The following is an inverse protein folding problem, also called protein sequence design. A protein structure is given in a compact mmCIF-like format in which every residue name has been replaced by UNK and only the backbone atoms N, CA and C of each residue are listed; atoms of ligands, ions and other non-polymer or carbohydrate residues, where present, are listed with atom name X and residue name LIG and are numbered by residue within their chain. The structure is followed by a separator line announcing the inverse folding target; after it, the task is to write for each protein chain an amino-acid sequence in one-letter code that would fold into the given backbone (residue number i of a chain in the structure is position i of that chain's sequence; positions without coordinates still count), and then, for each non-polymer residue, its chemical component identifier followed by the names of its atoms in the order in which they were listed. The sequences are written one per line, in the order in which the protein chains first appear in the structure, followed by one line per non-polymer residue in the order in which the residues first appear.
data_IF_685950602960
#
_entry.id   IF_685950602960
#
_cell.length_a   1.000
_cell.length_b   1.000
_cell.length_c   1.000
_cell.angle_alpha   90.00
_cell.angle_beta   90.00
_cell.angle_gamma   90.00
#
_symmetry.space_group_name_H-M   'P 1'
#
loop_
_entity.id
_entity.type
_entity.pdbx_description
1 polymer ?
#
# COMPACT_ATOMS: atom_id res chain seq x y z
N UNK A 1 5.17 -0.16 10.09
CA UNK A 1 5.46 -0.16 8.53
C UNK A 1 4.16 0.21 7.89
N UNK A 2 4.40 1.45 6.98
CA UNK A 2 3.28 1.92 6.12
C UNK A 2 3.33 1.74 4.48
N UNK A 3 2.23 0.93 4.28
CA UNK A 3 1.86 0.77 3.07
C UNK A 3 1.03 1.57 2.16
N UNK A 4 1.47 1.94 0.41
CA UNK A 4 0.97 2.31 -0.12
C UNK A 4 0.41 1.44 -1.28
N UNK A 5 -0.63 0.80 -1.73
CA UNK A 5 -0.99 1.08 -2.89
C UNK A 5 -1.37 1.37 -3.79
N UNK A 6 -1.08 1.07 -5.27
CA UNK A 6 -1.44 2.04 -6.74
C UNK A 6 -1.01 1.18 -7.84
N UNK A 7 -2.29 0.95 -9.07
CA UNK A 7 -2.45 0.80 -9.97
C UNK A 7 -2.37 1.56 -11.10
N UNK A 8 -1.93 1.39 -12.20
CA UNK A 8 -1.45 2.35 -12.94
C UNK A 8 -0.20 3.45 -12.96
N UNK A 9 -0.18 3.87 -13.87
CA UNK A 9 1.05 5.38 -13.81
C UNK A 9 0.98 5.92 -12.50
N UNK A 10 2.25 6.49 -11.92
CA UNK A 10 2.07 6.68 -10.31
C UNK A 10 1.31 8.59 -10.59
N UNK A 11 0.59 8.78 -10.13
CA UNK A 11 0.61 10.37 -10.02
C UNK A 11 1.43 11.41 -9.13
N UNK A 12 1.32 12.11 -9.36
CA UNK A 12 2.32 13.38 -8.58
C UNK A 12 1.86 13.42 -7.17
N UNK A 13 0.12 13.36 -6.92
CA UNK A 13 0.05 13.38 -5.47
C UNK A 13 0.24 11.80 -4.60
N UNK A 14 0.62 11.02 -5.47
CA UNK A 14 1.22 9.53 -4.63
C UNK A 14 2.72 9.96 -4.20
N UNK A 15 3.12 10.64 -5.03
CA UNK A 15 4.61 11.10 -4.72
C UNK A 15 4.87 11.84 -3.49
N UNK A 16 3.97 13.32 -3.81
CA UNK A 16 3.72 13.67 -2.79
C UNK A 16 3.50 13.20 -1.01
N UNK A 17 2.29 12.31 -0.99
CA UNK A 17 1.57 11.59 -0.26
C UNK A 17 2.92 10.03 0.57
N UNK A 18 4.01 9.93 0.02
CA UNK A 18 4.91 9.14 0.21
C UNK A 18 6.14 10.00 0.70
N UNK A 19 6.31 11.61 0.07
CA UNK A 19 7.38 11.86 1.36
C UNK A 19 6.60 12.92 2.09
N UNK A 20 5.33 13.09 2.33
CA UNK A 20 4.11 13.96 3.70
C UNK A 20 4.95 12.27 4.90
N UNK A 21 4.62 11.10 4.45
CA UNK A 21 4.83 10.09 5.18
C UNK A 21 5.92 9.94 5.82
N UNK A 22 7.24 10.05 4.25
CA UNK A 22 8.72 10.15 5.30
C UNK A 22 9.06 11.40 6.11
N UNK A 23 8.48 12.70 5.94
CA UNK A 23 9.05 13.47 6.52
C UNK A 23 8.01 13.57 8.31
N UNK A 24 6.84 13.00 8.31
CA UNK A 24 6.34 12.58 9.50
C UNK A 24 6.65 11.65 10.40
N UNK A 25 7.05 10.41 9.37
CA UNK A 25 7.55 9.10 10.25
C UNK A 25 9.11 8.59 9.42
N UNK A 26 10.03 9.40 10.02
CA UNK A 26 11.39 8.89 9.10
C UNK A 26 11.58 7.62 10.04
N UNK A 27 11.22 7.36 11.23
CA UNK A 27 11.86 5.83 11.34
C UNK A 27 10.99 4.44 10.55
N UNK A 28 9.64 4.64 9.81
CA UNK A 28 9.00 4.00 9.44
C UNK A 28 9.40 3.45 8.02
N UNK A 29 9.37 2.23 8.00
CA UNK A 29 9.70 1.56 6.29
C UNK A 29 8.26 1.75 5.99
N UNK A 30 8.68 2.34 4.58
CA UNK A 30 7.36 2.52 3.95
C UNK A 30 7.42 1.30 2.63
N UNK A 31 6.60 1.37 2.32
CA UNK A 31 6.15 0.07 0.98
C UNK A 31 5.20 0.70 -0.39
N UNK A 32 5.46 0.58 -1.18
CA UNK A 32 4.66 0.75 -2.58
C UNK A 32 4.96 -0.66 -3.17
N UNK A 33 3.06 -0.86 -3.09
CA UNK A 33 2.91 -1.75 -4.06
C UNK A 33 2.44 -1.65 -4.85
N UNK A 34 2.88 -1.98 -6.54
CA UNK A 34 2.57 -1.04 -7.79
C UNK A 34 2.56 -2.21 -9.05
N UNK A 35 1.62 -2.03 -10.05
CA UNK A 35 1.79 -3.00 -11.08
C UNK A 35 3.00 -2.03 -12.28
N UNK A 36 3.60 -0.59 -11.64
CA UNK A 36 4.64 -0.41 -12.45
C UNK A 36 5.69 -1.05 -12.66
N UNK A 37 6.66 -1.54 -13.90
CA UNK A 37 7.58 -2.54 -13.22
C UNK A 37 8.34 -1.70 -13.87
N UNK A 38 8.33 -0.40 -14.21
CA UNK A 38 9.54 0.62 -14.22
C UNK A 38 9.38 1.86 -13.04
N UNK A 39 10.33 1.82 -12.42
CA UNK A 39 10.33 2.51 -11.46
C UNK A 39 9.77 4.31 -11.20
N UNK A 40 8.60 4.50 -11.27
CA UNK A 40 8.50 6.03 -11.17
C UNK A 40 8.39 6.73 -10.41
N UNK A 41 8.73 5.99 -9.15
CA UNK A 41 9.04 7.02 -8.12
C UNK A 41 10.83 8.00 -8.28
N UNK A 42 10.78 9.44 -7.73
CA UNK A 42 11.62 9.99 -8.08
C UNK A 42 12.90 9.60 -6.78
N UNK A 43 14.26 9.36 -8.10
CA UNK A 43 15.27 8.50 -6.45
C UNK A 43 15.69 8.90 -5.70
N UNK A 44 15.63 10.24 -5.12
CA UNK A 44 15.55 10.76 -3.65
C UNK A 44 14.16 9.97 -3.10
N UNK A 45 13.37 9.95 -3.22
CA UNK A 45 12.30 8.99 -2.31
C UNK A 45 12.93 7.43 -2.22
N UNK A 46 13.42 7.13 -2.89
CA UNK A 46 13.85 5.19 -3.51
C UNK A 46 14.58 5.08 -1.65
N UNK A 47 15.71 5.73 -1.87
CA UNK A 47 16.42 5.99 -0.44
C UNK A 47 16.02 4.91 1.24
N UNK A 48 14.57 5.83 0.97
CA UNK A 48 14.17 5.52 2.31
C UNK A 48 12.85 4.64 2.15
N UNK A 49 12.43 4.05 1.05
CA UNK A 49 11.02 3.54 0.85
C UNK A 49 11.52 1.96 -0.22
N UNK A 50 11.08 0.87 -0.27
CA UNK A 50 11.10 -0.45 -0.65
C UNK A 50 9.43 -0.02 -1.98
N UNK A 51 9.73 -0.82 -3.01
CA UNK A 51 8.96 -0.99 -4.31
C UNK A 51 8.61 -2.09 -4.84
N UNK A 52 7.98 -2.94 -4.85
CA UNK A 52 7.16 -4.39 -4.35
C UNK A 52 6.30 -4.49 -5.55
N UNK A 53 6.53 -5.61 -6.57
CA UNK A 53 5.72 -5.43 -7.71
C UNK A 53 4.05 -6.48 -6.70
N UNK A 54 2.66 -5.83 -7.21
CA UNK A 54 1.51 -6.37 -7.12
C UNK A 54 1.89 -7.95 -7.50
N UNK A 55 2.45 -8.64 -8.69
CA UNK A 55 2.10 -9.68 -8.91
C UNK A 55 3.08 -10.60 -8.67
N UNK A 56 4.00 -10.36 -7.36
CA UNK A 56 4.84 -11.17 -6.96
C UNK A 56 3.94 -11.40 -5.72
N UNK A 57 2.62 -11.00 -5.31
CA UNK A 57 1.94 -11.15 -3.96
C UNK A 57 0.19 -11.61 -4.43
N UNK A 58 -0.13 -12.34 -5.25
CA UNK A 58 -1.01 -11.81 -5.91
C UNK A 58 -2.31 -13.43 -5.78
N UNK A 59 -1.58 -14.39 -5.64
CA UNK A 59 -2.03 -15.19 -5.11
C UNK A 59 -3.54 -15.16 -4.63
N UNK A 60 -3.72 -14.96 -3.56
CA UNK A 60 -4.63 -14.70 -2.71
C UNK A 60 -5.80 -13.91 -3.25
N UNK A 61 -5.11 -13.19 -3.64
CA UNK A 61 -6.03 -11.65 -4.47
C UNK A 61 -6.70 -12.20 -5.78
N UNK A 62 -5.88 -13.22 -6.52
CA UNK A 62 -6.27 -13.79 -7.59
C UNK A 62 -8.05 -15.17 -7.19
N UNK A 63 -7.56 -15.69 -6.34
CA UNK A 63 -8.27 -16.91 -5.52
C UNK A 63 -9.46 -15.90 -4.82
N UNK A 64 -9.36 -14.65 -4.49
CA UNK A 64 -10.95 -13.75 -3.95
C UNK A 64 -11.66 -13.43 -5.47
N UNK A 65 -10.67 -13.37 -6.42
CA UNK A 65 -11.52 -12.99 -7.82
C UNK A 65 -12.44 -13.70 -8.28
N UNK A 66 -12.15 -15.18 -8.06
CA UNK A 66 -12.88 -16.38 -8.20
C UNK A 66 -14.49 -16.43 -7.94
N UNK A 67 -14.57 -15.81 -6.18
CA UNK A 67 -15.86 -15.99 -5.80
C UNK A 67 -16.43 -14.27 -5.15
N UNK A 68 -15.87 -13.90 -5.90
CA UNK A 68 -16.22 -12.46 -5.68
C UNK A 68 -17.61 -12.38 -6.40
N UNK A 69 -18.31 -11.63 -6.10
CA UNK A 69 -19.84 -11.03 -6.56
C UNK A 69 -20.21 -9.56 -6.51
N UNK A 70 -19.86 -9.08 -8.09
CA UNK A 70 -20.26 -7.53 -7.77
C UNK A 70 -21.87 -7.54 -7.87
N UNK A 71 -22.17 -5.93 -7.01
CA UNK A 71 -23.52 -5.35 -6.93
C UNK A 71 -23.06 -4.27 -6.51
N UNK A 72 -22.25 -3.18 -6.48
CA UNK A 72 -21.75 -2.06 -6.73
C UNK A 72 -22.21 -1.04 -7.51
N UNK A 73 -21.96 0.37 -7.59
CA UNK A 73 -21.96 1.31 -8.73
C UNK A 73 -21.05 1.50 -9.60
N UNK A 74 -19.68 1.16 -9.07
CA UNK A 74 -18.55 1.25 -9.61
C UNK A 74 -18.54 0.36 -10.79
N UNK A 75 -16.85 0.47 -11.45
CA UNK A 75 -16.60 -0.77 -12.47
C UNK A 75 -16.49 -2.27 -11.46
N UNK A 76 -16.87 -2.90 -12.18
CA UNK A 76 -16.20 -4.16 -11.43
C UNK A 76 -14.50 -4.20 -10.93
N UNK A 77 -13.88 -3.93 -11.95
CA UNK A 77 -11.91 -3.85 -11.51
C UNK A 77 -12.00 -2.85 -10.88
N UNK A 78 -12.59 -2.11 -10.43
CA UNK A 78 -12.40 -0.87 -9.27
C UNK A 78 -13.19 -1.34 -7.85
N UNK A 79 -14.41 -2.00 -7.74
CA UNK A 79 -14.79 -2.76 -6.88
C UNK A 79 -14.15 -3.76 -6.36
N UNK A 80 -13.48 -4.91 -7.16
CA UNK A 80 -12.56 -6.15 -6.96
C UNK A 80 -11.16 -5.48 -6.24
N UNK A 81 -10.69 -4.78 -7.18
CA UNK A 81 -9.18 -4.12 -6.61
C UNK A 81 -9.31 -3.49 -5.07
N UNK A 82 -10.33 -2.84 -4.83
CA UNK A 82 -10.54 -1.75 -3.27
C UNK A 82 -10.49 -3.53 -1.96
N UNK A 83 -10.93 -4.75 -2.19
CA UNK A 83 -10.62 -5.90 -1.21
C UNK A 83 -9.19 -6.53 -1.98
N UNK A 84 -8.94 -7.11 -3.13
CA UNK A 84 -7.93 -7.52 -3.47
C UNK A 84 -6.63 -6.74 -2.91
N UNK A 85 -6.46 -5.76 -2.80
CA UNK A 85 -5.15 -4.70 -2.34
C UNK A 85 -5.16 -5.14 -0.86
N UNK A 86 -6.38 -6.10 0.05
CA UNK A 86 -5.43 -6.26 1.42
C UNK A 86 -4.98 -7.82 1.11
N UNK A 87 -5.61 -8.64 0.49
CA UNK A 87 -4.67 -9.80 -0.09
C UNK A 87 -3.35 -9.77 0.05
N UNK A 88 -2.99 -8.84 -0.89
CA UNK A 88 -1.28 -8.40 -1.78
C UNK A 88 -0.71 -7.97 -0.01
N UNK A 89 -1.47 -6.89 0.24
CA UNK A 89 -0.33 -6.70 1.72
C UNK A 89 -0.12 -7.74 2.60
N UNK A 90 -1.44 -8.33 2.87
CA UNK A 90 -1.35 -9.48 3.71
C UNK A 90 -0.25 -10.69 2.97
N UNK A 91 -0.17 -11.34 1.84
CA UNK A 91 0.75 -12.18 1.49
C UNK A 91 2.19 -11.52 1.76
N UNK A 92 2.55 -9.93 0.91
CA UNK A 92 3.51 -9.17 1.09
C UNK A 92 4.06 -9.32 2.84
N UNK A 93 3.11 -9.39 3.87
CA UNK A 93 3.48 -9.49 5.01
C UNK A 93 4.18 -10.74 5.55
N UNK A 94 3.34 -11.61 5.32
CA UNK A 94 3.25 -13.04 5.34
C UNK A 94 4.96 -13.50 4.69
N UNK A 95 5.06 -13.42 3.54
CA UNK A 95 6.08 -13.37 2.83
C UNK A 95 7.45 -13.21 3.37
N UNK A 96 7.57 -11.73 3.78
CA UNK A 96 8.62 -11.23 4.33
C UNK A 96 8.50 -10.70 5.84
N UNK A 97 7.45 -11.97 6.23
CA UNK A 97 7.77 -11.77 7.95
C UNK A 97 7.77 -11.17 8.88
N UNK A 98 6.76 -9.63 8.07
CA UNK A 98 6.76 -8.39 9.08
C UNK A 98 5.91 -8.57 10.20
N UNK A 99 6.31 -8.62 11.11
CA UNK A 99 5.36 -8.83 12.82
C UNK A 99 5.14 -7.45 13.04
N UNK A 100 5.29 -6.48 12.70
CA UNK A 100 4.92 -4.96 13.17
C UNK A 100 3.80 -4.52 12.55
N UNK A 101 2.89 -3.83 13.22
CA UNK A 101 1.49 -3.35 12.71
C UNK A 101 1.61 -2.31 11.48
N UNK A 102 0.82 -3.03 10.68
CA UNK A 102 0.40 -2.41 9.05
C UNK A 102 -0.23 -1.18 9.15
N UNK A 103 -0.25 0.17 8.58
CA UNK A 103 -0.64 1.03 8.43
C UNK A 103 -1.01 1.29 6.71
N UNK A 104 -2.04 0.88 6.21
CA UNK A 104 -2.27 0.87 4.86
C UNK A 104 -2.79 2.42 4.76
N UNK A 105 -2.06 3.39 3.46
CA UNK A 105 -3.10 4.69 2.96
C UNK A 105 -3.52 4.46 1.86
N UNK A 106 -4.53 5.05 1.47
CA UNK A 106 -4.95 5.49 -0.04
C UNK A 106 -3.69 6.15 -0.95
N UNK A 107 -3.67 6.20 -2.16
CA UNK A 107 -2.45 6.77 -2.51
C UNK A 107 -2.89 8.29 -2.75
N UNK A 108 -4.14 8.67 -2.31
CA UNK A 108 -4.29 10.29 -2.13
C UNK A 108 -4.28 10.54 -0.77
N UNK A 109 -4.24 9.85 0.64
CA UNK A 109 -4.51 9.95 1.53
C UNK A 109 -2.61 10.45 2.30
N UNK A 110 -2.84 11.71 2.89
CA UNK A 110 -1.58 12.26 3.14
C UNK A 110 -1.97 12.15 5.20
N UNK A 111 -0.46 11.63 5.66
CA UNK A 111 -0.10 11.63 6.95
C UNK A 111 0.38 12.53 7.78
N UNK A 112 -0.51 13.36 8.44
CA UNK A 112 0.05 14.56 9.42
C UNK A 112 0.53 13.57 10.79
N UNK A 113 0.62 12.54 11.15
CA UNK A 113 0.36 11.65 12.87
C UNK A 113 1.24 11.03 12.42
N UNK A 114 2.88 10.46 12.93
CA UNK A 114 2.77 9.18 12.69
C UNK A 114 2.64 8.39 13.53
N UNK A 115 2.82 6.68 12.78
CA UNK A 115 2.07 5.69 13.01
C UNK A 115 2.27 5.34 14.94
N UNK A 116 3.65 5.87 15.26
CA UNK A 116 4.31 5.60 16.52
C UNK A 116 3.45 6.36 17.75
N UNK A 117 2.82 7.26 17.55
CA UNK A 117 2.21 7.86 18.49
C UNK A 117 0.42 7.68 18.03
N UNK A 118 0.24 6.82 17.55
CA UNK A 118 -1.39 6.99 17.28
C UNK A 118 -1.75 5.00 17.84
N UNK A 119 -0.89 4.43 17.20
CA UNK A 119 -0.70 2.86 17.63
C UNK A 119 -0.85 2.60 19.23
N UNK A 120 -0.37 2.63 20.13
CA UNK A 120 -0.84 2.46 21.25
C UNK A 120 -1.98 3.19 21.81
N UNK A 121 -2.31 4.28 21.45
CA UNK A 121 -3.97 4.53 22.08
C UNK A 121 -4.83 3.70 21.04
N UNK A 122 -5.00 2.95 20.08
CA UNK A 122 -5.73 2.04 19.26
C UNK A 122 -5.32 0.96 19.88
N UNK A 123 -4.39 0.34 20.70
CA UNK A 123 -4.26 -0.84 21.36
C UNK A 123 -4.39 -0.98 22.80
N UNK A 124 -4.88 0.18 23.25
CA UNK A 124 -5.46 0.32 24.76
C UNK A 124 -7.22 0.41 24.63
#
# INVERSE_FOLDING_TARGET
MIFFTHTGPIPLYLTAAILQAQTVSPNQHIILLTDQAKNPVPQALRASMAIAKIDDYFDSAAAFAEIFRFEGRNSYEYELWNFQRWFVIDEYARVNKVEEPLLHLDSDAFLYIGPASVIPALSA
#
